data_IF_923649760959
#
_entry.id   IF_923649760959
#
_cell.length_a   1.000
_cell.length_b   1.000
_cell.length_c   1.000
_cell.angle_alpha   90.00
_cell.angle_beta   90.00
_cell.angle_gamma   90.00
#
_symmetry.space_group_name_H-M   'P 1'
#
loop_
_entity.id
_entity.type
_entity.pdbx_description
1 polymer ?
#
# COMPACT_ATOMS: atom_id res chain seq x y z
N UNK A 1 5.39 15.22 -4.21
CA UNK A 1 5.95 15.58 -5.78
C UNK A 1 5.47 15.11 -6.93
N UNK A 2 6.17 13.79 -6.47
CA UNK A 2 5.84 13.04 -7.52
C UNK A 2 4.20 12.53 -7.80
N UNK A 3 3.70 12.15 -6.60
CA UNK A 3 2.16 11.99 -7.03
C UNK A 3 1.25 12.68 -7.53
N UNK A 4 1.53 14.13 -7.03
CA UNK A 4 0.88 15.52 -7.91
C UNK A 4 1.59 15.27 -9.01
N UNK A 5 2.64 15.64 -9.40
CA UNK A 5 3.41 14.93 -11.46
C UNK A 5 2.36 14.23 -11.87
N UNK A 6 2.64 13.11 -11.45
CA UNK A 6 1.95 12.03 -12.38
C UNK A 6 0.31 12.37 -12.44
N UNK A 7 -0.07 13.01 -11.85
CA UNK A 7 -1.64 13.17 -11.35
C UNK A 7 -1.99 14.63 -12.45
N UNK A 8 -0.71 15.28 -12.59
CA UNK A 8 -1.11 16.51 -13.57
C UNK A 8 -1.17 15.95 -15.42
N UNK A 9 0.22 14.71 -15.01
CA UNK A 9 0.40 14.06 -16.42
C UNK A 9 -0.85 12.99 -16.92
N UNK A 10 -1.47 12.49 -15.90
CA UNK A 10 -2.67 11.42 -16.38
C UNK A 10 -3.80 11.76 -16.40
N UNK A 11 -4.22 13.16 -15.96
CA UNK A 11 -4.95 14.13 -16.12
C UNK A 11 -5.78 13.41 -17.45
N UNK A 12 -7.61 12.90 -17.97
CA UNK A 12 -7.48 12.62 -18.69
C UNK A 12 -7.44 12.05 -19.83
N UNK A 13 -6.63 11.27 -19.42
CA UNK A 13 -5.64 9.66 -19.71
C UNK A 13 -6.69 8.52 -19.04
N UNK A 14 -6.94 6.91 -19.72
CA UNK A 14 -7.36 6.00 -19.29
C UNK A 14 -6.33 5.10 -18.97
N UNK A 15 -5.80 5.21 -17.87
CA UNK A 15 -4.59 4.86 -17.21
C UNK A 15 -4.83 3.68 -16.26
N UNK A 16 -4.26 2.87 -15.27
CA UNK A 16 -4.11 2.26 -14.14
C UNK A 16 -2.87 2.62 -13.56
N UNK A 17 -2.53 2.95 -12.45
CA UNK A 17 -1.25 2.89 -11.83
C UNK A 17 -1.41 1.93 -11.02
N UNK A 18 0.18 1.11 -10.89
CA UNK A 18 0.25 -0.03 -9.85
C UNK A 18 1.20 0.49 -9.29
N UNK A 19 1.44 0.25 -7.81
CA UNK A 19 2.11 0.43 -6.79
C UNK A 19 2.90 -1.41 -6.37
N UNK A 20 4.00 -1.04 -7.01
CA UNK A 20 4.59 -3.04 -6.46
C UNK A 20 5.55 -2.66 -5.43
N UNK A 21 4.87 -3.40 -4.62
CA UNK A 21 5.87 -3.77 -3.08
C UNK A 21 5.44 -4.99 -2.27
N UNK A 22 6.39 -5.49 -1.73
CA UNK A 22 6.27 -6.49 -0.89
C UNK A 22 6.11 -5.50 0.70
N UNK A 23 5.83 -6.02 2.03
CA UNK A 23 5.35 -5.58 3.10
C UNK A 23 6.36 -6.15 4.05
N UNK A 24 6.50 -6.69 4.88
CA UNK A 24 7.74 -6.52 5.42
C UNK A 24 8.37 -7.71 4.93
N UNK A 25 10.32 -7.88 5.54
CA UNK A 25 10.85 -8.78 4.99
C UNK A 25 11.21 -9.37 6.59
N UNK A 26 11.46 -11.09 6.45
CA UNK A 26 11.94 -11.91 7.45
C UNK A 26 12.36 -11.49 8.79
N UNK A 27 10.63 -11.45 8.90
CA UNK A 27 10.08 -11.50 10.34
C UNK A 27 9.34 -12.97 10.85
N UNK A 28 9.57 -12.85 12.23
CA UNK A 28 8.46 -13.67 12.23
C UNK A 28 7.16 -13.97 11.82
N UNK A 29 6.18 -14.97 11.66
CA UNK A 29 4.68 -14.99 10.91
C UNK A 29 3.68 -13.57 12.21
N UNK A 30 3.81 -13.87 13.24
CA UNK A 30 3.04 -12.92 13.93
C UNK A 30 3.85 -11.52 14.11
N UNK A 31 4.96 -11.00 13.75
CA UNK A 31 5.64 -10.00 13.99
C UNK A 31 5.17 -9.40 12.68
N UNK A 32 5.60 -9.79 11.44
CA UNK A 32 5.21 -9.58 10.26
C UNK A 32 3.29 -9.28 10.18
N UNK A 33 2.74 -10.03 11.09
CA UNK A 33 1.00 -9.37 10.38
C UNK A 33 0.95 -8.39 10.95
N UNK A 34 1.60 -7.81 12.11
CA UNK A 34 1.33 -6.41 12.92
C UNK A 34 2.02 -5.70 11.74
N UNK A 35 2.95 -5.99 11.77
CA UNK A 35 3.57 -4.79 11.14
C UNK A 35 2.75 -4.71 9.70
N UNK A 36 2.26 -5.50 8.34
CA UNK A 36 2.00 -5.39 7.72
C UNK A 36 0.35 -4.66 8.01
N UNK A 37 -0.22 -4.91 8.54
CA UNK A 37 -1.50 -4.56 9.60
C UNK A 37 -1.07 -3.03 9.38
N UNK A 38 -0.27 -2.37 9.44
CA UNK A 38 -0.18 -1.31 10.35
C UNK A 38 -0.33 -0.14 8.84
N UNK A 39 0.76 -0.96 8.01
CA UNK A 39 0.96 -0.08 6.52
C UNK A 39 -0.66 -0.29 5.90
N UNK A 40 -1.37 -1.58 5.36
CA UNK A 40 -2.60 -1.63 5.22
C UNK A 40 -3.32 -0.70 5.86
N UNK A 41 -3.57 -0.21 6.94
CA UNK A 41 -4.07 0.26 7.83
C UNK A 41 -4.14 1.63 7.32
N UNK A 42 -3.06 2.28 7.00
CA UNK A 42 -2.81 3.65 6.33
C UNK A 42 -3.24 3.82 5.08
N UNK A 43 -3.18 2.31 4.20
CA UNK A 43 -3.58 2.39 2.76
C UNK A 43 -4.80 2.32 3.06
N UNK A 44 -5.89 1.18 4.03
CA UNK A 44 -7.79 1.79 3.92
C UNK A 44 -7.57 3.07 4.11
N UNK A 45 -7.03 3.84 4.93
CA UNK A 45 -7.62 5.09 5.59
C UNK A 45 -6.80 6.24 4.76
N UNK A 46 -6.57 5.92 3.54
CA UNK A 46 -6.37 6.59 2.16
C UNK A 46 -4.95 7.65 2.62
N UNK A 47 -4.00 7.46 3.39
CA UNK A 47 -3.47 8.00 4.55
C UNK A 47 -1.54 8.08 4.18
N UNK A 48 -1.34 8.29 2.31
CA UNK A 48 0.79 8.23 2.18
C UNK A 48 0.81 8.76 2.87
N UNK A 49 0.86 9.59 3.85
CA UNK A 49 1.77 10.25 4.91
C UNK A 49 2.26 8.97 5.93
N UNK A 50 0.55 8.95 6.34
CA UNK A 50 0.92 7.49 7.59
C UNK A 50 1.87 6.39 7.09
N UNK A 51 1.52 6.17 5.59
CA UNK A 51 2.65 5.03 4.88
C UNK A 51 3.95 5.33 5.45
N UNK A 52 4.59 6.60 4.87
CA UNK A 52 5.87 7.18 5.19
C UNK A 52 6.11 7.09 6.80
N UNK A 53 5.16 7.42 7.35
CA UNK A 53 5.72 7.81 9.03
C UNK A 53 5.47 6.46 9.47
N UNK A 54 4.80 5.24 8.95
CA UNK A 54 5.07 3.69 9.61
C UNK A 54 6.47 3.20 9.75
N UNK A 55 7.12 3.47 9.15
CA UNK A 55 8.43 3.20 8.70
C UNK A 55 9.21 3.92 9.54
N UNK A 56 9.26 5.11 9.31
CA UNK A 56 10.33 6.16 9.90
C UNK A 56 9.84 5.67 11.87
N UNK A 57 8.94 5.17 12.06
CA UNK A 57 8.76 4.83 13.77
C UNK A 57 9.24 3.39 13.63
N UNK A 58 9.25 2.71 12.64
CA UNK A 58 9.23 1.25 12.96
C UNK A 58 8.27 0.59 13.62
N UNK A 59 6.61 1.00 12.78
CA UNK A 59 5.73 0.13 13.35
C UNK A 59 5.21 -0.58 11.90
N UNK A 60 6.02 -0.21 10.85
CA UNK A 60 5.48 -1.19 9.21
C UNK A 60 6.55 -0.88 8.53
N UNK A 61 6.61 -1.39 7.15
CA UNK A 61 7.55 -1.76 6.26
C UNK A 61 6.80 -1.94 5.14
N UNK A 62 7.15 -1.36 3.76
CA UNK A 62 7.43 -1.64 2.09
C UNK A 62 7.92 -1.42 1.97
N UNK A 63 9.14 -2.15 0.93
CA UNK A 63 10.02 -1.87 0.40
C UNK A 63 9.82 -0.69 -0.98
N UNK A 64 8.77 -0.55 -1.59
CA UNK A 64 7.57 0.29 -2.18
C UNK A 64 7.69 1.36 -1.54
N UNK A 65 7.61 1.91 -0.48
CA UNK A 65 6.54 2.79 0.27
C UNK A 65 6.18 4.24 -0.32
N UNK A 66 7.72 4.53 -1.10
CA UNK A 66 7.67 5.49 -2.15
C UNK A 66 6.47 5.49 -2.93
N UNK A 67 6.69 4.81 -3.96
CA UNK A 67 5.88 4.31 -4.86
C UNK A 67 4.50 4.12 -4.54
N UNK A 68 4.49 3.64 -2.82
CA UNK A 68 2.82 3.40 -2.86
C UNK A 68 2.38 4.69 -2.38
N UNK A 69 3.04 5.50 -1.93
CA UNK A 69 3.06 6.60 -1.36
C UNK A 69 1.90 7.78 -2.63
N UNK A 70 2.96 7.56 -3.34
CA UNK A 70 2.68 8.30 -5.01
C UNK A 70 1.33 8.33 -5.20
N UNK A 71 1.16 6.74 -6.04
CA UNK A 71 0.30 6.58 -6.31
C UNK A 71 -1.07 7.00 -5.67
N UNK A 72 -0.95 6.36 -4.19
CA UNK A 72 -2.13 7.38 -3.41
C UNK A 72 -2.30 8.76 -3.31
N UNK A 73 -1.04 9.55 -3.19
CA UNK A 73 -1.10 11.28 -3.33
C UNK A 73 -1.92 11.22 -4.98
N UNK A 74 -1.07 10.77 -6.14
CA UNK A 74 -1.76 10.75 -7.29
C UNK A 74 -3.26 10.16 -7.31
N UNK A 75 -3.47 9.13 -7.31
CA UNK A 75 -5.18 8.69 -7.13
C UNK A 75 -5.70 9.96 -6.49
N UNK A 76 -5.28 10.02 -5.17
CA UNK A 76 -6.40 11.54 -4.81
C UNK A 76 -6.58 12.52 -5.51
N UNK A 77 -5.27 13.43 -6.26
CA UNK A 77 -5.48 14.70 -6.86
C UNK A 77 -6.39 13.58 -8.14
N UNK A 78 -6.55 12.72 -8.72
CA UNK A 78 -7.40 12.73 -9.52
C UNK A 78 -8.70 12.07 -9.37
N UNK A 79 -9.09 12.13 -7.92
CA UNK A 79 -10.60 12.03 -7.43
C UNK A 79 -10.80 10.27 -7.03
N UNK A 80 -9.88 10.00 -7.33
CA UNK A 80 -10.50 8.76 -6.00
C UNK A 80 -10.63 9.00 -4.63
N UNK A 81 -11.59 7.82 -4.12
CA UNK A 81 -12.21 8.60 -3.17
C UNK A 81 -12.45 7.51 -2.16
N UNK A 82 -12.00 6.12 -2.43
CA UNK A 82 -12.12 4.89 -2.21
C UNK A 82 -11.07 4.00 -2.13
N UNK A 83 -10.86 3.38 -0.91
CA UNK A 83 -9.44 2.19 -1.02
C UNK A 83 -10.26 1.43 -0.42
N UNK A 84 -10.01 -0.04 -0.72
CA UNK A 84 -10.48 -1.29 -0.48
C UNK A 84 -9.00 -2.09 -0.15
N UNK A 85 -8.82 -2.78 0.89
CA UNK A 85 -7.93 -3.76 1.18
C UNK A 85 -8.31 -5.23 1.05
N UNK A 86 -8.03 -5.61 0.03
CA UNK A 86 -8.77 -7.11 -0.60
C UNK A 86 -8.14 -8.57 0.27
N UNK A 87 -6.77 -7.70 0.44
CA UNK A 87 -6.01 -9.53 0.94
C UNK A 87 -4.62 -9.13 1.34
N UNK A 88 -4.68 -10.06 2.67
CA UNK A 88 -3.04 -9.87 3.37
C UNK A 88 -2.83 -11.60 3.71
N UNK A 89 -1.28 -11.85 2.79
CA UNK A 89 -0.79 -12.94 3.48
C UNK A 89 0.58 -12.88 3.57
N UNK A 90 1.25 -13.73 3.68
CA UNK A 90 2.56 -14.13 3.82
C UNK A 90 3.29 -15.09 3.02
N UNK A 91 4.61 -15.49 3.27
CA UNK A 91 5.21 -16.63 2.47
C UNK A 91 4.96 -17.80 2.94
N UNK A 92 4.78 -17.27 4.23
CA UNK A 92 4.74 -18.49 5.74
C UNK A 92 3.10 -19.85 4.89
N UNK A 93 2.07 -18.69 4.52
CA UNK A 93 1.17 -19.20 4.40
C UNK A 93 0.89 -20.43 3.10
N UNK A 94 2.68 -19.98 2.19
CA UNK A 94 2.18 -20.94 1.15
C UNK A 94 3.53 -22.37 1.67
N UNK A 95 4.69 -21.54 2.68
CA UNK A 95 5.60 -22.72 2.82
C UNK A 95 5.79 -23.42 3.73
N UNK A 96 4.87 -22.90 4.82
CA UNK A 96 4.64 -23.22 6.38
C UNK A 96 5.81 -23.41 7.11
N UNK A 97 6.72 -22.42 6.68
CA UNK A 97 8.31 -22.07 7.67
C UNK A 97 7.43 -20.50 7.99
N UNK A 98 7.28 -20.39 9.36
CA UNK A 98 6.85 -19.33 10.14
C UNK A 98 8.05 -18.33 10.29
N UNK A 99 9.20 -18.55 10.62
CA UNK A 99 10.15 -18.14 11.45
C UNK A 99 10.93 -17.07 10.76
N UNK A 100 10.45 -17.04 9.27
CA UNK A 100 11.39 -15.38 8.48
C UNK A 100 10.13 -15.76 7.54
N UNK A 101 9.29 -14.52 7.48
CA UNK A 101 8.37 -14.43 5.76
C UNK A 101 8.31 -13.16 5.46
N UNK A 102 7.93 -13.10 4.14
CA UNK A 102 7.80 -12.19 3.08
C UNK A 102 6.39 -11.96 3.10
N UNK A 103 5.74 -10.29 4.24
CA UNK A 103 4.17 -9.95 4.15
C UNK A 103 3.37 -9.17 2.66
N UNK A 104 3.08 -9.89 2.10
CA UNK A 104 2.00 -9.22 1.01
C UNK A 104 0.79 -8.93 1.10
N UNK A 105 -0.04 -7.75 0.66
CA UNK A 105 -1.05 -7.20 0.39
C UNK A 105 -1.59 -6.62 -0.90
N UNK A 106 -2.66 -7.03 -0.89
CA UNK A 106 -3.38 -6.04 -1.93
C UNK A 106 -4.39 -5.41 -1.87
N UNK A 107 -4.59 -3.94 -2.71
CA UNK A 107 -5.47 -3.34 -2.32
C UNK A 107 -6.43 -2.59 -4.04
N UNK A 108 -6.90 -1.97 -3.86
CA UNK A 108 -7.78 -1.20 -4.91
C UNK A 108 -8.29 0.10 -4.61
N UNK A 109 -7.52 1.26 -5.36
CA UNK A 109 -8.21 2.65 -5.16
C UNK A 109 -9.11 2.81 -5.90
N UNK A 110 -10.01 3.48 -5.56
CA UNK A 110 -11.74 3.27 -6.82
C UNK A 110 -11.90 4.91 -6.59
N UNK A 111 -12.43 5.47 -8.29
CA UNK A 111 -13.63 6.37 -7.91
C UNK A 111 -15.03 6.22 -7.49
N UNK A 112 -15.54 6.21 -6.77
CA UNK A 112 -17.24 5.68 -6.45
C UNK A 112 -17.60 6.56 -7.51
N UNK A 113 -18.90 6.07 -8.27
CA UNK A 113 -19.50 6.31 -9.34
C UNK A 113 -21.06 6.99 -8.85
N UNK A 114 -20.86 8.49 -9.17
CA UNK A 114 -21.74 9.17 -8.41
C UNK A 114 -23.24 9.27 -9.53
N UNK A 115 -24.51 9.35 -9.25
CA UNK A 115 -25.55 9.31 -10.25
C UNK A 115 -26.32 10.33 -9.53
#
# INVERSE_FOLDING_TARGET
>A
ALGLALAQILQGRSVILVASTDLSHFYPQAVAEKLDAEVLRCVAAFDPQGVLAAEEQGEGFACGRGALAAVLWAAQALGADTVKVLHHATSGDVTGDLTQVVGYGAAVVLRSQIR
#
